data_IF_632504395862
#
_entry.id   IF_632504395862
#
_cell.length_a   1.000
_cell.length_b   1.000
_cell.length_c   1.000
_cell.angle_alpha   90.00
_cell.angle_beta   90.00
_cell.angle_gamma   90.00
#
_symmetry.space_group_name_H-M   'P 1'
#
loop_
_entity.id
_entity.type
_entity.pdbx_description
1 polymer ?
#
# COMPACT_ATOMS: atom_id res chain seq x y z
N UNK A 1 -13.85 -4.87 -29.31
CA UNK A 1 -13.07 -5.65 -28.05
C UNK A 1 -13.50 -4.40 -26.90
N UNK A 2 -13.84 -4.73 -25.69
CA UNK A 2 -13.24 -4.58 -24.76
C UNK A 2 -12.48 -5.25 -23.81
N UNK A 3 -11.08 -5.21 -23.59
CA UNK A 3 -10.55 -6.06 -22.54
C UNK A 3 -10.15 -5.10 -21.25
N UNK A 4 -9.92 -5.99 -20.16
CA UNK A 4 -9.31 -5.45 -19.12
C UNK A 4 -8.12 -6.29 -18.84
N UNK A 5 -7.25 -5.24 -18.15
CA UNK A 5 -6.04 -5.65 -17.71
C UNK A 5 -5.34 -5.18 -16.37
N UNK A 6 -5.23 -6.69 -15.51
CA UNK A 6 -4.95 -6.08 -14.26
C UNK A 6 -3.36 -6.32 -13.87
N UNK A 7 -3.00 -5.90 -12.93
CA UNK A 7 -1.18 -5.47 -12.80
C UNK A 7 -1.40 -5.21 -11.30
N UNK A 8 -0.38 -6.65 -11.13
CA UNK A 8 -0.47 -6.53 -9.30
C UNK A 8 1.31 -6.22 -9.84
N UNK A 9 1.15 -5.41 -8.97
CA UNK A 9 3.21 -4.69 -8.70
C UNK A 9 3.62 -4.80 -7.28
N UNK A 10 4.33 -4.94 -7.11
CA UNK A 10 5.41 -5.20 -5.48
C UNK A 10 6.16 -4.23 -5.46
N UNK A 11 5.97 -3.27 -4.34
CA UNK A 11 7.36 -2.86 -4.50
C UNK A 11 8.82 -3.09 -4.06
N UNK A 12 9.65 -2.76 -4.46
CA UNK A 12 11.48 -3.45 -4.44
C UNK A 12 11.45 -3.48 -2.65
N UNK A 13 12.14 -4.04 -1.90
CA UNK A 13 12.79 -4.02 -0.63
C UNK A 13 13.30 -2.51 -0.68
N UNK A 14 13.23 -2.05 0.55
CA UNK A 14 14.03 -1.07 0.58
C UNK A 14 13.74 0.46 0.56
N UNK A 15 12.71 0.81 -0.80
CA UNK A 15 11.96 1.57 -0.94
C UNK A 15 10.61 2.24 -0.08
N UNK A 16 10.68 3.43 -0.20
CA UNK A 16 9.36 3.64 0.56
C UNK A 16 8.09 3.26 -0.39
N UNK A 17 6.70 3.46 0.94
CA UNK A 17 5.49 3.44 -0.67
C UNK A 17 4.99 4.66 -1.61
N UNK A 18 5.81 5.35 -0.95
CA UNK A 18 5.70 7.16 -1.62
C UNK A 18 6.56 6.84 -2.74
N UNK A 19 7.91 6.55 -2.41
CA UNK A 19 8.50 6.73 -3.74
C UNK A 19 8.48 5.48 -5.06
N UNK A 20 7.51 4.45 -4.09
CA UNK A 20 7.04 3.86 -5.01
C UNK A 20 5.80 4.02 -6.28
N UNK A 21 4.73 4.61 -5.34
CA UNK A 21 3.96 5.64 -6.20
C UNK A 21 4.24 6.82 -7.23
N UNK A 22 5.48 7.24 -6.47
CA UNK A 22 5.70 8.29 -7.94
C UNK A 22 6.67 7.93 -9.33
N UNK A 23 7.36 6.48 -8.56
CA UNK A 23 8.49 5.68 -9.78
C UNK A 23 7.09 5.22 -10.86
N UNK A 24 5.88 4.63 -9.82
CA UNK A 24 4.78 4.00 -10.58
C UNK A 24 4.32 4.64 -11.20
N UNK A 25 3.70 6.16 -11.08
CA UNK A 25 2.51 7.02 -11.16
C UNK A 25 3.48 7.53 -12.94
N UNK A 26 4.61 8.06 -12.93
CA UNK A 26 5.42 9.15 -13.11
C UNK A 26 6.02 8.34 -14.72
N UNK A 27 6.75 7.15 -13.97
CA UNK A 27 7.42 6.31 -15.01
C UNK A 27 7.06 4.95 -15.32
N UNK A 28 6.70 4.04 -15.00
CA UNK A 28 5.93 2.90 -15.34
C UNK A 28 4.32 3.40 -16.24
N UNK A 29 4.08 4.41 -15.99
CA UNK A 29 2.64 4.24 -16.28
C UNK A 29 2.95 4.78 -17.87
N UNK A 30 3.61 6.00 -18.20
CA UNK A 30 4.06 6.74 -19.29
C UNK A 30 4.72 5.64 -20.00
N UNK A 31 5.57 4.51 -19.77
CA UNK A 31 5.93 3.79 -20.46
C UNK A 31 4.63 2.67 -21.12
N UNK A 32 3.74 2.35 -20.07
CA UNK A 32 2.73 1.18 -20.40
C UNK A 32 1.87 1.57 -21.95
N UNK A 33 1.33 3.46 -21.33
CA UNK A 33 1.09 4.23 -22.79
C UNK A 33 1.82 4.16 -23.54
N UNK A 34 3.07 4.22 -23.72
CA UNK A 34 3.68 4.41 -25.12
C UNK A 34 3.41 3.30 -25.31
N UNK A 35 3.88 1.78 -24.84
CA UNK A 35 3.77 0.19 -25.52
C UNK A 35 2.67 0.48 -26.29
N UNK A 36 1.62 0.42 -25.13
CA UNK A 36 0.17 0.06 -25.95
C UNK A 36 -0.21 1.09 -27.02
N UNK A 37 -0.07 2.62 -27.26
CA UNK A 37 -0.78 3.12 -28.10
C UNK A 37 -1.55 3.37 -28.15
N UNK A 38 -2.59 3.07 -28.92
CA UNK A 38 -3.79 3.50 -29.87
C UNK A 38 -4.43 2.02 -28.88
N UNK A 39 -4.63 1.19 -28.12
CA UNK A 39 -4.99 0.38 -27.34
C UNK A 39 -4.60 0.55 -25.62
N UNK A 40 -3.80 1.94 -25.55
CA UNK A 40 -4.15 1.98 -24.18
C UNK A 40 -5.77 2.27 -23.60
N UNK A 41 -5.77 1.50 -22.42
CA UNK A 41 -7.34 1.72 -21.51
C UNK A 41 -7.88 3.25 -21.64
N UNK A 42 -8.63 3.53 -22.24
CA UNK A 42 -9.52 4.96 -22.31
C UNK A 42 -9.69 4.79 -20.27
N UNK A 43 -9.97 3.88 -19.13
CA UNK A 43 -10.16 3.97 -17.77
C UNK A 43 -8.87 2.83 -17.20
N UNK A 44 -8.35 3.82 -16.33
CA UNK A 44 -7.52 3.26 -15.38
C UNK A 44 -7.46 3.29 -13.94
N UNK A 45 -7.33 2.62 -13.35
CA UNK A 45 -7.52 2.55 -11.91
C UNK A 45 -6.59 2.07 -11.02
N UNK A 46 -6.16 2.69 -10.05
CA UNK A 46 -5.23 2.04 -9.10
C UNK A 46 -5.45 2.21 -7.57
N UNK A 47 -5.41 1.41 -7.09
CA UNK A 47 -5.17 0.81 -5.38
C UNK A 47 -4.32 0.44 -4.73
N UNK A 48 -3.69 1.16 -3.91
CA UNK A 48 -2.95 1.23 -3.12
C UNK A 48 -3.38 0.67 -1.65
N UNK A 49 -2.90 -0.99 -1.22
CA UNK A 49 -4.01 -1.05 -0.23
C UNK A 49 -2.99 -0.44 1.00
N UNK A 50 -3.87 0.23 1.64
CA UNK A 50 -3.41 0.88 3.11
C UNK A 50 -2.95 -0.26 3.86
N UNK A 51 -1.94 -0.14 4.59
CA UNK A 51 -1.41 -1.13 5.38
C UNK A 51 -2.74 -1.59 6.40
N UNK A 52 -2.48 -2.88 7.08
CA UNK A 52 -3.69 -3.06 8.07
C UNK A 52 -3.75 -2.33 9.15
N UNK A 53 -4.42 -1.57 9.82
CA UNK A 53 -4.24 -0.48 10.96
C UNK A 53 -4.10 -2.14 12.08
N UNK A 54 -3.00 -1.71 12.88
CA UNK A 54 -1.82 -2.77 13.22
C UNK A 54 -3.14 -3.42 14.55
N UNK A 55 -3.33 -5.02 13.97
CA UNK A 55 -4.10 -5.52 14.91
C UNK A 55 -3.87 -6.06 15.82
N UNK A 56 -4.08 -5.15 16.68
CA UNK A 56 -3.93 -5.31 18.13
C UNK A 56 -3.15 -6.64 18.12
N UNK A 57 -1.76 -7.08 18.52
CA UNK A 57 -1.45 -7.64 19.10
C UNK A 57 -1.65 -8.14 20.74
N UNK A 58 -1.87 -9.11 21.31
CA UNK A 58 -2.01 -9.52 22.63
C UNK A 58 -1.20 -8.78 23.47
N UNK A 59 0.26 -8.83 23.54
CA UNK A 59 1.46 -8.36 23.46
C UNK A 59 1.03 -6.35 24.29
N UNK A 60 0.34 -5.86 23.32
CA UNK A 60 0.27 -4.33 23.35
C UNK A 60 -1.06 -4.14 24.87
N UNK A 61 -1.89 -5.41 24.81
CA UNK A 61 -2.82 -5.73 25.80
C UNK A 61 -2.21 -5.80 27.62
N UNK A 62 -1.30 -6.29 27.49
CA UNK A 62 -0.26 -6.69 28.75
C UNK A 62 0.37 -5.61 29.08
N UNK A 63 0.99 -4.79 28.54
CA UNK A 63 1.48 -3.37 29.12
C UNK A 63 0.72 -2.46 29.74
N UNK A 64 -0.72 -2.43 29.05
CA UNK A 64 -1.82 -1.33 29.66
C UNK A 64 -2.32 -2.10 30.90
N UNK A 65 -2.58 -3.18 30.81
CA UNK A 65 -3.01 -3.82 32.35
C UNK A 65 -2.50 -3.94 33.29
N UNK A 66 -0.90 -3.67 33.08
CA UNK A 66 0.75 -4.05 34.08
C UNK A 66 0.70 -2.53 34.57
N UNK A 67 0.29 -1.66 33.58
CA UNK A 67 0.40 0.18 33.76
C UNK A 67 -0.78 0.24 34.82
N UNK A 68 -1.86 -0.01 34.89
CA UNK A 68 -2.91 0.30 35.58
C UNK A 68 -2.82 -0.52 36.48
N UNK A 69 -2.30 -1.49 37.21
CA UNK A 69 -2.06 -1.74 38.50
C UNK A 69 -0.84 -1.01 39.45
N UNK A 70 0.34 -0.30 39.18
CA UNK A 70 0.83 0.18 39.78
C UNK A 70 0.65 1.93 40.09
N UNK A 71 -0.56 2.43 39.49
CA UNK A 71 -1.12 3.59 40.19
C UNK A 71 -2.01 3.70 41.05
N UNK A 72 -2.50 2.45 41.78
CA UNK A 72 -3.41 2.21 42.68
C UNK A 72 -2.84 2.40 44.16
N UNK A 73 -1.78 2.54 44.54
CA UNK A 73 -0.51 2.51 45.59
C UNK A 73 0.14 3.97 45.62
N UNK A 74 -0.18 4.84 45.64
CA UNK A 74 0.58 5.98 45.86
C UNK A 74 -0.48 7.08 46.43
#
# INVERSE_FOLDING_TARGET
>A
MVFRVYLLAVKAPGISLEEFKEQWDVHHLNLLKEIAGDAYPQTHCHHYPKQPKARRTPSTMVSDIRSSKTRRHS
#
